data_IF_851499774000
#
_entry.id   IF_851499774000
#
_cell.length_a   1.000
_cell.length_b   1.000
_cell.length_c   1.000
_cell.angle_alpha   90.00
_cell.angle_beta   90.00
_cell.angle_gamma   90.00
#
_symmetry.space_group_name_H-M   'P 1'
#
loop_
_entity.id
_entity.type
_entity.pdbx_description
1 polymer ?
#
# COMPACT_ATOMS: atom_id res chain seq x y z
N UNK A 1 28.67 -38.53 43.78
CA UNK A 1 29.02 -37.52 43.17
C UNK A 1 29.44 -37.76 41.62
N UNK A 2 28.46 -36.84 41.31
CA UNK A 2 28.94 -37.21 39.63
C UNK A 2 28.81 -36.06 38.95
N UNK A 3 29.97 -35.12 38.78
CA UNK A 3 29.90 -33.97 38.32
C UNK A 3 29.97 -34.58 36.78
N UNK A 4 29.11 -33.16 35.90
CA UNK A 4 28.49 -33.44 34.59
C UNK A 4 29.38 -31.94 34.21
N UNK A 5 30.54 -32.23 33.79
CA UNK A 5 31.28 -31.16 33.04
C UNK A 5 30.57 -31.26 31.53
N UNK A 6 29.71 -29.99 31.95
CA UNK A 6 29.11 -29.33 30.42
C UNK A 6 29.65 -28.63 29.95
N UNK A 7 30.72 -29.17 28.33
CA UNK A 7 31.48 -28.33 27.76
C UNK A 7 31.04 -26.63 27.14
N UNK A 8 31.63 -25.64 27.57
CA UNK A 8 31.27 -24.09 27.84
C UNK A 8 31.12 -24.06 26.06
N UNK A 9 31.58 -24.92 24.92
CA UNK A 9 31.37 -24.35 23.63
C UNK A 9 30.51 -24.80 22.74
N UNK A 10 28.89 -25.04 23.39
CA UNK A 10 28.22 -25.19 23.16
C UNK A 10 27.07 -24.12 23.17
N UNK A 11 27.58 -23.00 23.78
CA UNK A 11 26.86 -21.65 24.36
C UNK A 11 27.16 -20.64 23.71
N UNK A 12 28.22 -20.37 22.49
CA UNK A 12 28.39 -19.52 21.51
C UNK A 12 28.06 -19.63 20.44
N UNK A 13 27.09 -20.80 19.91
CA UNK A 13 26.77 -20.82 18.97
C UNK A 13 25.34 -20.88 18.59
N UNK A 14 24.70 -20.32 19.76
CA UNK A 14 23.05 -20.30 19.70
C UNK A 14 23.21 -18.40 20.30
N UNK A 15 24.14 -17.72 20.46
CA UNK A 15 24.46 -16.39 20.14
C UNK A 15 24.24 -15.69 18.76
N UNK A 16 24.76 -16.43 17.80
CA UNK A 16 24.06 -16.10 16.12
C UNK A 16 23.39 -15.79 15.35
N UNK A 17 22.19 -17.06 16.27
CA UNK A 17 21.02 -16.42 15.83
C UNK A 17 19.83 -15.74 16.17
N UNK A 18 20.44 -14.47 16.98
CA UNK A 18 19.77 -13.50 17.61
C UNK A 18 20.13 -11.82 17.15
N UNK A 19 21.40 -11.95 16.32
CA UNK A 19 21.54 -10.89 15.17
C UNK A 19 21.09 -10.79 14.30
N UNK A 20 19.87 -9.72 13.95
CA UNK A 20 19.54 -9.25 12.63
C UNK A 20 18.40 -9.80 12.49
N UNK A 21 17.25 -9.76 13.41
CA UNK A 21 15.89 -9.37 13.24
C UNK A 21 16.44 -7.82 12.60
N UNK A 22 16.28 -7.68 11.02
CA UNK A 22 16.82 -6.79 10.16
C UNK A 22 15.34 -6.08 10.59
N UNK A 23 14.70 -4.99 11.30
CA UNK A 23 13.90 -3.79 11.12
C UNK A 23 14.18 -3.82 9.92
N UNK A 24 12.87 -3.93 8.57
CA UNK A 24 12.58 -3.13 7.76
C UNK A 24 12.33 -1.64 7.75
N UNK A 25 12.93 -1.52 6.92
CA UNK A 25 13.08 0.30 7.15
C UNK A 25 11.52 0.91 7.08
N UNK A 26 10.73 1.93 7.39
CA UNK A 26 9.47 2.19 7.35
C UNK A 26 9.17 2.30 5.88
N UNK A 27 9.80 2.80 4.85
CA UNK A 27 9.71 2.65 3.24
C UNK A 27 9.73 1.14 2.67
N UNK A 28 10.79 0.30 3.32
CA UNK A 28 10.42 -1.16 2.87
C UNK A 28 8.90 -1.98 3.24
N UNK A 29 8.25 -1.60 4.65
CA UNK A 29 7.29 -1.60 4.73
C UNK A 29 6.12 -1.64 3.86
N UNK A 30 6.28 -0.23 3.33
CA UNK A 30 5.28 0.29 2.58
C UNK A 30 5.20 0.02 1.62
N UNK A 31 6.51 -0.29 1.12
CA UNK A 31 6.84 -1.16 -0.59
C UNK A 31 6.10 -2.62 -0.04
N UNK A 32 6.31 -3.35 0.37
CA UNK A 32 5.95 -4.76 0.61
C UNK A 32 4.48 -4.54 1.10
N UNK A 33 3.74 -3.13 1.76
CA UNK A 33 2.21 -3.40 1.86
C UNK A 33 1.68 -2.95 0.02
N UNK A 34 2.20 -2.10 -0.70
CA UNK A 34 1.83 -1.42 -1.47
C UNK A 34 1.74 -3.00 -3.00
N UNK A 35 2.54 -3.71 -2.70
CA UNK A 35 3.04 -5.15 -3.19
C UNK A 35 1.99 -6.01 -3.19
N UNK A 36 1.31 -6.11 -1.35
CA UNK A 36 0.49 -6.99 -1.60
C UNK A 36 -1.33 -6.70 -1.78
N UNK A 37 -1.03 -5.25 -1.83
CA UNK A 37 -2.46 -4.46 -2.42
C UNK A 37 -2.71 -4.92 -3.74
N UNK A 38 -1.40 -4.87 -4.78
CA UNK A 38 -1.66 -4.76 -6.27
C UNK A 38 -1.74 -6.33 -6.36
N UNK A 39 -1.00 -7.15 -6.03
CA UNK A 39 -1.57 -8.82 -5.67
C UNK A 39 -2.74 -8.95 -5.67
N UNK A 40 -3.25 -8.94 -4.39
CA UNK A 40 -4.85 -8.80 -4.15
C UNK A 40 -5.82 -8.61 -5.14
N UNK A 41 -5.17 -7.21 -5.14
CA UNK A 41 -6.42 -6.28 -6.53
C UNK A 41 -6.28 -7.15 -8.06
N UNK A 42 -5.33 -7.73 -8.33
CA UNK A 42 -5.00 -7.92 -9.58
C UNK A 42 -5.42 -9.54 -9.65
N UNK A 43 -5.50 -10.27 -8.56
CA UNK A 43 -5.86 -11.66 -8.90
C UNK A 43 -7.46 -11.85 -8.04
N UNK A 44 -8.20 -10.36 -7.75
CA UNK A 44 -9.72 -10.64 -7.55
C UNK A 44 -9.85 -10.94 -5.89
N UNK A 45 -8.82 -11.16 -5.25
CA UNK A 45 -9.12 -11.23 -3.93
C UNK A 45 -10.03 -10.38 -3.03
N UNK A 46 -11.22 -10.73 -3.38
CA UNK A 46 -11.76 -9.44 -2.18
C UNK A 46 -11.82 -9.97 -1.13
N UNK A 47 -11.60 -11.05 -0.56
CA UNK A 47 -11.82 -10.94 0.89
C UNK A 47 -10.14 -10.57 1.38
N UNK A 48 -9.15 -11.54 0.82
CA UNK A 48 -7.81 -11.05 1.37
C UNK A 48 -8.00 -9.15 1.72
N UNK A 49 -7.93 -8.24 0.37
CA UNK A 49 -8.34 -7.36 0.50
C UNK A 49 -9.31 -6.43 1.71
N UNK A 50 -10.51 -7.18 1.66
CA UNK A 50 -11.19 -6.54 2.78
C UNK A 50 -10.61 -6.57 4.19
N UNK A 51 -9.36 -7.43 4.55
CA UNK A 51 -8.80 -7.75 5.58
C UNK A 51 -7.68 -6.71 6.15
N UNK A 52 -7.35 -5.87 4.74
CA UNK A 52 -6.42 -4.86 4.43
C UNK A 52 -6.40 -4.00 6.21
N UNK A 53 -5.51 -3.32 6.57
CA UNK A 53 -5.47 -2.69 8.05
C UNK A 53 -6.01 -0.85 7.45
N UNK A 54 -7.17 -0.02 8.22
CA UNK A 54 -7.64 1.02 7.55
C UNK A 54 -7.43 1.81 9.19
N UNK A 55 -6.65 2.94 9.04
CA UNK A 55 -6.75 3.66 10.32
C UNK A 55 -7.89 4.75 10.16
N UNK A 56 -8.58 5.02 11.07
CA UNK A 56 -8.52 4.55 12.30
C UNK A 56 -9.37 3.43 12.98
N UNK A 57 -9.92 3.14 10.93
CA UNK A 57 -10.73 2.06 11.38
C UNK A 57 -10.29 0.49 11.94
N UNK A 58 -10.89 -0.56 11.31
CA UNK A 58 -9.88 -1.64 11.85
C UNK A 58 -9.88 -2.15 10.01
N UNK A 59 -10.89 -2.79 9.54
CA UNK A 59 -10.59 -3.17 7.85
C UNK A 59 -11.50 -2.00 6.92
N UNK A 60 -11.07 -2.59 5.64
CA UNK A 60 -11.59 -2.25 4.06
C UNK A 60 -13.12 -2.36 4.06
N UNK A 61 -13.86 -1.36 4.15
CA UNK A 61 -15.56 -1.46 4.03
C UNK A 61 -15.68 -2.15 2.85
N UNK A 62 -16.93 -2.57 3.08
CA UNK A 62 -17.71 -3.16 1.85
C UNK A 62 -17.78 -2.34 0.52
N UNK A 63 -18.17 -0.77 1.00
CA UNK A 63 -18.48 -0.22 -0.51
C UNK A 63 -17.24 0.48 -0.92
N UNK A 64 -15.66 0.18 -0.31
CA UNK A 64 -14.48 0.30 -0.70
C UNK A 64 -14.37 -1.01 -1.42
N UNK A 65 -14.62 -2.01 -1.39
CA UNK A 65 -14.29 -3.43 -1.84
C UNK A 65 -15.22 -3.40 -3.10
N UNK A 66 -16.29 -2.69 -3.42
CA UNK A 66 -17.55 -2.79 -4.36
C UNK A 66 -17.38 -1.64 -5.44
N UNK A 67 -16.48 -0.64 -4.58
CA UNK A 67 -15.74 0.41 -5.64
C UNK A 67 -14.78 -0.42 -6.70
N UNK A 68 -13.46 -0.92 -5.88
CA UNK A 68 -12.18 -1.41 -6.30
C UNK A 68 -12.50 -2.88 -7.17
N UNK A 69 -12.86 -3.55 -6.78
CA UNK A 69 -13.46 -4.64 -7.57
C UNK A 69 -14.69 -5.24 -8.49
N UNK A 70 -15.97 -3.97 -8.17
CA UNK A 70 -17.10 -3.86 -8.62
C UNK A 70 -17.62 -4.55 -8.55
N UNK A 71 -19.49 -4.91 -9.25
CA UNK A 71 -20.54 -5.37 -8.73
C UNK A 71 -21.31 -5.70 -9.89
N UNK A 72 -22.13 -6.22 -9.38
CA UNK A 72 -22.95 -6.91 -11.17
C UNK A 72 -23.60 -5.60 -12.00
N UNK A 73 -23.22 -4.44 -11.34
CA UNK A 73 -23.82 -2.93 -12.57
C UNK A 73 -22.95 -2.76 -12.25
N UNK A 74 -21.26 -2.39 -11.81
CA UNK A 74 -20.43 -1.71 -12.18
C UNK A 74 -18.87 -2.75 -11.80
N UNK A 75 -18.18 -2.60 -13.32
CA UNK A 75 -17.14 -3.30 -13.60
C UNK A 75 -16.14 -3.59 -12.19
N UNK A 76 -15.93 -2.02 -11.57
CA UNK A 76 -15.19 -1.93 -10.76
C UNK A 76 -13.65 -0.77 -11.73
N UNK A 77 -12.80 -0.76 -10.73
CA UNK A 77 -11.20 -0.07 -11.48
C UNK A 77 -10.62 -1.01 -12.52
N UNK A 78 -11.15 -0.47 -13.46
CA UNK A 78 -10.43 -1.47 -14.87
C UNK A 78 -9.27 -1.14 -15.03
N UNK A 79 -7.92 -1.05 -14.11
CA UNK A 79 -6.72 -0.99 -14.35
C UNK A 79 -6.33 -1.87 -14.06
N UNK A 80 -6.50 -2.64 -13.08
CA UNK A 80 -6.01 -3.87 -12.67
C UNK A 80 -6.36 -5.22 -13.01
N UNK A 81 -8.21 -5.31 -13.76
CA UNK A 81 -8.42 -6.21 -14.12
C UNK A 81 -8.32 -6.83 -15.91
N UNK A 82 -6.80 -6.25 -16.51
CA UNK A 82 -6.50 -6.39 -17.71
C UNK A 82 -5.37 -7.06 -17.99
N UNK A 83 -4.66 -7.30 -16.87
CA UNK A 83 -3.11 -7.66 -17.22
C UNK A 83 -2.30 -6.75 -17.36
N UNK A 84 -2.60 -5.73 -17.37
CA UNK A 84 -1.57 -4.36 -17.88
C UNK A 84 -0.47 -4.50 -16.94
N UNK A 85 0.62 -4.24 -17.48
CA UNK A 85 1.76 -3.86 -17.00
C UNK A 85 1.58 -2.28 -16.24
N UNK A 86 1.44 -2.69 -14.70
CA UNK A 86 1.07 -2.24 -14.04
C UNK A 86 2.53 -1.41 -12.87
N UNK A 87 3.24 -0.12 -13.30
CA UNK A 87 4.12 0.53 -11.90
C UNK A 87 3.31 1.01 -11.29
N UNK A 88 4.14 0.61 -9.73
CA UNK A 88 3.89 0.85 -8.59
C UNK A 88 4.87 1.86 -8.19
N UNK A 89 4.56 2.88 -7.84
CA UNK A 89 5.49 4.33 -6.80
C UNK A 89 5.15 4.71 -5.86
N UNK A 90 5.57 5.32 -5.02
CA UNK A 90 5.52 5.46 -3.48
C UNK A 90 6.20 6.77 -2.93
N UNK A 91 5.47 8.21 -2.49
CA UNK A 91 5.83 8.86 -2.43
C UNK A 91 6.00 9.36 -0.96
N UNK A 92 6.41 9.95 -0.55
CA UNK A 92 6.42 10.38 1.20
C UNK A 92 7.82 9.94 1.81
N UNK A 93 7.92 10.22 3.28
CA UNK A 93 6.80 10.19 3.93
C UNK A 93 6.75 11.78 3.71
N UNK A 94 5.59 12.38 3.68
CA UNK A 94 5.07 13.92 3.53
C UNK A 94 5.60 14.58 4.76
N UNK A 95 5.98 15.45 4.66
CA UNK A 95 6.39 16.82 6.13
C UNK A 95 4.98 16.86 6.42
N UNK A 96 3.56 16.69 6.15
CA UNK A 96 2.36 16.69 6.48
C UNK A 96 2.15 15.74 7.18
N UNK A 97 1.79 15.36 8.60
CA UNK A 97 1.28 14.11 9.43
C UNK A 97 -0.33 14.40 9.28
N UNK A 98 -1.07 13.24 9.46
CA UNK A 98 -2.25 13.38 9.37
C UNK A 98 -2.49 13.50 10.63
N UNK A 99 -3.97 13.90 11.56
CA UNK A 99 -4.52 14.71 12.55
C UNK A 99 -3.76 14.32 13.95
N UNK A 100 -3.36 12.58 14.12
CA UNK A 100 -2.54 12.25 15.19
C UNK A 100 -0.86 12.36 15.05
N UNK A 101 -0.25 12.69 13.93
CA UNK A 101 0.85 13.26 13.99
C UNK A 101 1.68 11.43 12.97
N UNK A 102 0.80 11.05 13.02
CA UNK A 102 1.47 9.85 11.69
C UNK A 102 2.25 10.17 10.48
N UNK A 103 2.97 9.52 10.06
CA UNK A 103 4.03 9.48 8.97
C UNK A 103 2.55 9.29 8.00
N UNK A 104 2.34 10.23 6.70
CA UNK A 104 1.63 10.02 5.57
C UNK A 104 2.52 9.91 3.91
N UNK A 105 2.26 8.59 3.36
CA UNK A 105 2.55 7.96 2.03
C UNK A 105 1.87 7.89 1.00
N UNK A 106 1.89 8.66 -0.21
CA UNK A 106 0.86 8.17 -1.33
C UNK A 106 1.42 6.92 -1.96
N UNK A 107 0.74 5.89 -2.57
CA UNK A 107 0.93 5.09 -3.08
C UNK A 107 0.37 5.08 -4.51
N UNK A 108 0.92 5.15 -5.80
CA UNK A 108 0.65 5.41 -6.67
C UNK A 108 0.60 4.17 -7.87
N UNK A 109 -0.38 3.80 -8.40
CA UNK A 109 -0.28 2.86 -9.48
C UNK A 109 -0.74 3.32 -10.50
N UNK A 110 -0.40 2.63 -11.70
CA UNK A 110 -0.42 3.57 -13.16
C UNK A 110 0.36 2.80 -14.60
N UNK A 111 -0.58 2.35 -15.47
CA UNK A 111 -0.58 1.75 -16.72
C UNK A 111 0.43 2.81 -17.52
N UNK A 112 1.51 2.74 -17.29
CA UNK A 112 2.46 3.21 -18.40
C UNK A 112 1.94 3.71 -20.07
N UNK A 113 1.17 2.31 -20.35
CA UNK A 113 0.79 2.75 -21.59
C UNK A 113 -0.33 3.04 -21.85
N UNK A 114 -1.10 3.87 -20.89
CA UNK A 114 -1.99 4.75 -20.60
C UNK A 114 -1.99 6.28 -20.04
N UNK A 115 -1.12 6.17 -19.14
CA UNK A 115 -0.48 7.81 -18.83
C UNK A 115 1.26 7.67 -18.47
N UNK A 116 1.60 8.78 -19.17
CA UNK A 116 3.19 9.32 -18.94
C UNK A 116 3.45 10.16 -17.74
N UNK A 117 4.41 10.63 -17.90
CA UNK A 117 5.06 11.18 -16.79
C UNK A 117 5.73 12.42 -17.49
N UNK A 118 6.33 13.61 -17.47
CA UNK A 118 6.68 14.83 -18.06
C UNK A 118 8.43 14.52 -17.83
N UNK A 119 9.20 15.67 -18.78
CA UNK A 119 10.34 15.39 -18.36
C UNK A 119 11.15 15.67 -17.13
N UNK A 120 10.10 16.20 -15.97
CA UNK A 120 10.87 16.46 -14.76
C UNK A 120 9.86 15.53 -13.77
N UNK A 121 9.30 14.40 -14.21
CA UNK A 121 8.85 13.21 -13.75
C UNK A 121 7.51 13.15 -12.94
N UNK A 122 6.95 13.88 -13.41
CA UNK A 122 5.28 14.73 -13.29
C UNK A 122 4.16 14.30 -13.66
N UNK A 123 3.03 13.65 -13.47
CA UNK A 123 1.68 13.62 -14.05
C UNK A 123 1.14 14.81 -14.42
N UNK A 124 0.50 14.94 -15.78
CA UNK A 124 -0.30 15.69 -15.86
C UNK A 124 -1.69 15.75 -14.95
N UNK A 125 -2.47 16.69 -14.43
CA UNK A 125 -3.76 16.42 -13.47
C UNK A 125 -4.87 16.07 -14.91
N UNK A 126 -4.70 16.49 -16.09
CA UNK A 126 -5.97 16.30 -16.99
C UNK A 126 -5.52 14.58 -17.64
N UNK A 127 -4.40 14.46 -17.61
CA UNK A 127 -3.93 13.12 -17.84
C UNK A 127 -4.53 12.17 -16.89
N UNK A 128 -4.12 12.67 -15.51
CA UNK A 128 -4.85 11.50 -14.12
C UNK A 128 -6.26 11.82 -13.75
N UNK A 129 -7.18 12.42 -14.19
CA UNK A 129 -8.30 12.64 -14.44
C UNK A 129 -9.01 12.04 -15.47
N UNK A 130 -8.88 12.20 -16.85
CA UNK A 130 -8.83 10.94 -18.18
C UNK A 130 -8.69 9.39 -17.77
N UNK A 131 -8.09 9.07 -16.86
CA UNK A 131 -7.33 8.12 -16.79
C UNK A 131 -7.90 7.37 -15.25
N UNK A 132 -8.43 8.62 -14.31
CA UNK A 132 -8.92 7.82 -13.11
C UNK A 132 -9.41 6.35 -13.07
N UNK A 133 -8.32 5.37 -12.29
CA UNK A 133 -9.26 3.93 -12.14
C UNK A 133 -9.40 3.42 -13.26
N UNK A 134 -9.19 3.63 -14.54
CA UNK A 134 -8.60 2.88 -15.76
C UNK A 134 -7.40 2.78 -15.87
N UNK A 135 -6.30 3.88 -15.82
CA UNK A 135 -4.81 3.96 -16.34
C UNK A 135 -3.82 4.38 -14.96
N UNK A 136 -4.86 5.08 -13.80
CA UNK A 136 -4.15 5.41 -13.13
C UNK A 136 -5.08 5.53 -11.86
N UNK A 137 -4.51 5.19 -10.75
CA UNK A 137 -4.82 5.25 -9.62
C UNK A 137 -4.62 5.65 -7.83
N UNK A 138 -4.60 6.16 -7.18
CA UNK A 138 -3.86 6.77 -6.07
C UNK A 138 -4.43 6.34 -4.98
N UNK A 139 -3.75 5.77 -3.47
CA UNK A 139 -4.31 5.39 -2.17
C UNK A 139 -3.09 5.69 -1.30
N UNK A 140 -3.34 6.53 0.25
CA UNK A 140 -3.09 6.87 1.00
C UNK A 140 -2.97 5.90 2.18
N UNK A 141 -1.70 6.27 2.49
CA UNK A 141 -1.22 5.26 3.55
C UNK A 141 -0.78 5.72 4.93
N UNK A 142 -0.86 5.47 6.26
CA UNK A 142 0.03 6.04 7.27
C UNK A 142 0.86 5.21 8.06
N UNK A 143 1.80 5.30 8.61
CA UNK A 143 2.49 4.18 9.38
C UNK A 143 2.23 4.42 10.85
N UNK A 144 1.65 3.21 11.63
CA UNK A 144 1.19 3.12 13.09
C UNK A 144 2.10 2.45 13.45
N UNK A 145 3.00 2.37 14.34
CA UNK A 145 3.78 1.65 15.35
C UNK A 145 4.17 0.26 14.61
N UNK A 146 4.65 0.98 13.36
CA UNK A 146 5.44 -0.44 12.77
C UNK A 146 4.74 -0.96 11.85
N UNK A 147 3.58 -0.59 11.43
CA UNK A 147 1.97 -1.00 10.97
C UNK A 147 2.17 -0.28 9.61
N UNK A 148 1.63 -0.60 8.29
CA UNK A 148 1.19 0.38 7.37
C UNK A 148 0.00 0.02 7.17
N UNK A 149 -1.33 1.01 7.32
CA UNK A 149 -2.90 1.05 7.62
C UNK A 149 -3.42 1.74 5.88
N UNK A 150 -4.54 1.62 5.77
CA UNK A 150 -4.82 3.02 4.98
C UNK A 150 -5.41 4.04 5.40
N UNK A 151 -5.18 4.99 4.89
CA UNK A 151 -5.52 6.41 6.04
C UNK A 151 -7.16 6.26 5.30
N UNK A 152 -8.04 6.12 5.97
CA UNK A 152 -9.69 6.05 6.44
C UNK A 152 -9.99 5.60 5.16
N UNK A 153 -9.64 5.62 3.89
CA UNK A 153 -10.05 4.24 2.63
C UNK A 153 -9.55 4.23 1.53
N UNK A 154 -9.60 2.63 0.94
CA UNK A 154 -8.24 2.69 0.36
C UNK A 154 -8.96 3.42 -1.34
N UNK A 155 -8.27 3.78 -1.86
CA UNK A 155 -8.25 4.55 -3.23
C UNK A 155 -9.24 6.18 -3.27
N UNK A 156 -9.04 6.70 -3.25
CA UNK A 156 -10.20 8.06 -2.95
C UNK A 156 -11.31 7.33 -4.03
N UNK A 157 -12.09 7.65 -3.31
CA UNK A 157 -13.48 8.23 -4.38
C UNK A 157 -13.07 9.14 -5.11
N UNK A 158 -13.61 8.99 -6.96
CA UNK A 158 -13.69 10.16 -7.26
C UNK A 158 -14.11 11.73 -7.10
N UNK A 159 -14.36 11.58 -6.28
CA UNK A 159 -15.21 13.24 -5.10
C UNK A 159 -14.08 13.60 -4.23
N UNK A 160 -13.19 13.37 -4.43
CA UNK A 160 -11.70 13.34 -2.96
C UNK A 160 -10.36 12.90 -3.98
N UNK A 161 -10.59 12.84 -5.29
CA UNK A 161 -9.61 12.80 -6.20
C UNK A 161 -8.90 14.08 -6.46
N UNK A 162 -7.26 14.61 -6.28
CA UNK A 162 -6.59 15.60 -6.45
C UNK A 162 -6.66 16.50 -7.18
N UNK A 163 -7.79 16.67 -8.42
CA UNK A 163 -8.62 17.65 -8.97
C UNK A 163 -9.89 17.94 -8.45
N UNK A 164 -10.64 17.08 -8.06
CA UNK A 164 -11.49 17.37 -7.33
C UNK A 164 -11.74 18.54 -6.36
N UNK A 165 -10.46 19.54 -6.04
CA UNK A 165 -10.46 20.75 -5.87
C UNK A 165 -11.70 21.53 -4.51
N UNK A 166 -11.47 19.71 -3.84
CA UNK A 166 -12.45 19.77 -2.19
C UNK A 166 -10.95 19.88 -1.46
N UNK A 167 -10.03 20.32 -1.71
CA UNK A 167 -8.81 20.70 -0.63
C UNK A 167 -8.60 21.18 -0.66
#
# INVERSE_FOLDING_TARGET
>A
MFGIRLPIKIFLLLAVFFASACHASEREEVEAFADEVKALISSGDHTGFGKLPVYPGEIVSRDAISYLFGNADDPGLAIFSKGKDIITEIYGPYAREDADGHPVYSIVYYDPGSIAKDKDGHFDPDQIQQHWGTGFVETVVVVVGNRVLFHRTPFYYGSHAPWAGDY
#
